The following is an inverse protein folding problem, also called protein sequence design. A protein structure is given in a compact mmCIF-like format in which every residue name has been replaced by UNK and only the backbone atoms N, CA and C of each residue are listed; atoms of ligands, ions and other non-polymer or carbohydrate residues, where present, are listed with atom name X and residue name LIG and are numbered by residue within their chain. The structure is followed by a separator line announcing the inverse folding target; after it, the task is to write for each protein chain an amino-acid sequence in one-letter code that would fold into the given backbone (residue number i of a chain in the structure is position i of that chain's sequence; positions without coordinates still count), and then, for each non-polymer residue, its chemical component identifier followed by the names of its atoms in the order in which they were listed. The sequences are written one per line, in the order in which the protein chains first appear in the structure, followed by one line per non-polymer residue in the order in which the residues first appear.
data_IF_012989358901
#
_entry.id   IF_012989358901
#
_cell.length_a   1.000
_cell.length_b   1.000
_cell.length_c   1.000
_cell.angle_alpha   90.00
_cell.angle_beta   90.00
_cell.angle_gamma   90.00
#
_symmetry.space_group_name_H-M   'P 1'
#
loop_
_entity.id
_entity.type
_entity.pdbx_description
1 polymer ?
#
# COMPACT_ATOMS: atom_id res chain seq x y z
N UNK A 1 19.18 22.54 6.77
CA UNK A 1 19.10 21.39 7.36
C UNK A 1 18.98 19.99 6.68
N UNK A 2 19.44 19.08 6.61
CA UNK A 2 19.26 17.81 6.03
C UNK A 2 18.28 16.96 6.83
N UNK A 3 17.18 16.88 6.30
CA UNK A 3 16.37 16.09 6.33
C UNK A 3 16.88 14.90 7.24
N UNK A 4 16.25 14.28 8.28
CA UNK A 4 16.50 12.70 8.49
C UNK A 4 16.48 12.11 7.61
N UNK A 5 16.87 10.91 7.56
CA UNK A 5 16.20 9.69 6.86
C UNK A 5 15.23 8.38 7.51
N UNK A 6 14.83 9.08 8.49
CA UNK A 6 14.17 8.42 9.51
C UNK A 6 13.16 7.39 9.01
N UNK A 7 13.06 6.47 8.75
CA UNK A 7 11.24 5.76 7.52
C UNK A 7 10.54 5.04 8.58
N UNK A 8 9.66 5.54 9.52
CA UNK A 8 8.60 4.49 10.07
C UNK A 8 7.57 3.40 8.82
N UNK A 9 7.93 2.47 9.00
CA UNK A 9 7.06 1.64 8.25
C UNK A 9 6.17 1.13 9.32
N UNK A 10 4.37 1.76 8.58
CA UNK A 10 3.35 1.47 9.62
C UNK A 10 2.26 -0.01 8.60
N UNK A 11 2.31 -0.63 9.61
CA UNK A 11 0.94 -1.53 8.97
C UNK A 11 -0.15 -1.11 9.77
N UNK A 12 -1.15 -0.73 8.89
CA UNK A 12 -2.46 -0.64 9.40
C UNK A 12 -3.25 -1.54 9.88
N UNK A 13 -3.68 -2.44 10.45
CA UNK A 13 -4.43 -3.56 10.42
C UNK A 13 -5.79 -3.78 10.98
N UNK A 14 -6.98 -3.82 10.73
CA UNK A 14 -8.02 -3.64 11.48
C UNK A 14 -8.80 -5.61 11.85
N UNK A 15 -8.90 -5.50 13.02
CA UNK A 15 -9.72 -6.89 13.61
C UNK A 15 -11.06 -7.39 12.57
N UNK A 16 -12.05 -6.43 12.38
CA UNK A 16 -13.23 -6.34 11.63
C UNK A 16 -13.02 -5.69 10.33
N UNK A 17 -13.42 -6.89 9.49
CA UNK A 17 -13.65 -7.04 8.22
C UNK A 17 -14.84 -6.76 7.60
N UNK A 18 -15.65 -6.01 6.53
CA UNK A 18 -17.07 -6.27 6.25
C UNK A 18 -17.39 -7.10 5.55
N UNK A 19 -16.26 -7.31 4.34
CA UNK A 19 -16.34 -7.77 3.21
C UNK A 19 -15.45 -8.94 3.12
N UNK A 20 -14.44 -9.15 3.91
CA UNK A 20 -13.83 -10.33 4.10
C UNK A 20 -13.42 -10.76 5.80
N UNK A 21 -14.14 -11.67 6.34
CA UNK A 21 -13.87 -11.62 7.70
C UNK A 21 -12.22 -12.02 8.39
N UNK A 22 -11.35 -11.36 9.73
CA UNK A 22 -10.70 -11.88 9.71
C UNK A 22 -9.17 -11.48 8.63
N UNK A 23 -9.72 -10.68 7.69
CA UNK A 23 -8.81 -10.54 6.30
C UNK A 23 -7.43 -10.42 6.47
N UNK A 24 -7.06 -9.74 7.93
CA UNK A 24 -5.55 -9.62 7.97
C UNK A 24 -4.42 -10.85 8.87
N UNK A 25 -5.10 -11.96 8.84
CA UNK A 25 -5.48 -13.51 9.48
C UNK A 25 -4.89 -14.11 8.66
N UNK A 26 -5.94 -13.96 7.26
CA UNK A 26 -5.89 -15.00 6.59
C UNK A 26 -5.22 -15.54 6.02
N UNK A 27 -4.98 -17.25 5.85
CA UNK A 27 -3.41 -17.98 5.22
C UNK A 27 -2.92 -17.60 4.27
N UNK A 28 -1.50 -16.96 4.33
CA UNK A 28 -0.90 -16.65 2.83
C UNK A 28 0.64 -17.00 3.10
N UNK A 29 0.92 -17.84 1.82
CA UNK A 29 2.18 -18.12 1.98
C UNK A 29 2.48 -19.44 2.87
N UNK A 30 3.63 -19.09 3.56
CA UNK A 30 4.14 -20.02 5.25
C UNK A 30 3.13 -19.78 6.19
N UNK A 31 2.39 -18.84 6.09
CA UNK A 31 1.92 -17.66 7.20
C UNK A 31 0.71 -17.51 7.30
N UNK A 32 0.40 -16.30 7.28
CA UNK A 32 -0.87 -15.24 7.47
C UNK A 32 -0.31 -14.21 6.97
N UNK A 33 -1.23 -13.73 6.27
CA UNK A 33 -1.40 -11.81 5.41
C UNK A 33 -0.53 -10.53 6.19
N UNK A 34 -0.74 -10.83 7.81
CA UNK A 34 -0.10 -10.01 8.39
C UNK A 34 1.55 -10.61 8.57
N UNK A 35 1.97 -11.60 8.85
CA UNK A 35 2.87 -11.92 9.55
C UNK A 35 4.11 -11.95 8.24
N UNK A 36 3.07 -12.69 7.35
CA UNK A 36 3.96 -12.04 5.67
C UNK A 36 4.29 -11.16 5.44
N UNK A 37 3.71 -9.99 5.68
CA UNK A 37 4.14 -8.49 5.23
C UNK A 37 4.97 -8.30 6.27
N UNK A 38 4.80 -8.40 7.39
CA UNK A 38 6.04 -8.44 8.64
C UNK A 38 7.47 -9.10 8.11
N UNK A 39 7.34 -9.95 7.86
CA UNK A 39 8.89 -10.73 7.38
C UNK A 39 9.44 -10.05 5.91
N UNK A 40 8.57 -9.45 5.17
CA UNK A 40 8.78 -8.66 3.97
C UNK A 40 9.47 -7.59 4.24
N UNK A 41 8.83 -6.50 5.11
CA UNK A 41 9.48 -5.65 5.99
C UNK A 41 10.42 -5.85 6.70
N UNK A 42 11.01 -6.82 7.10
CA UNK A 42 12.25 -6.93 8.00
C UNK A 42 13.31 -7.36 7.47
N UNK A 43 12.85 -7.33 6.05
CA UNK A 43 14.05 -7.72 4.71
C UNK A 43 14.27 -6.31 4.18
N UNK A 44 13.63 -5.36 4.75
CA UNK A 44 13.79 -3.84 4.04
C UNK A 44 14.79 -3.40 4.55
N UNK A 45 16.11 -2.88 3.65
CA UNK A 45 17.27 -2.07 4.43
C UNK A 45 16.48 -0.43 4.43
N UNK A 46 17.14 0.41 5.58
CA UNK A 46 17.01 2.03 5.81
C UNK A 46 15.95 2.34 6.60
N UNK A 47 14.50 1.02 7.09
CA UNK A 47 13.79 1.19 8.12
C UNK A 47 14.22 1.56 9.74
N UNK A 48 13.85 2.49 9.68
CA UNK A 48 14.12 2.86 11.61
C UNK A 48 13.30 2.03 12.42
N UNK A 49 11.86 1.75 12.03
CA UNK A 49 11.33 1.18 12.98
C UNK A 49 10.11 1.10 11.91
N UNK A 50 9.26 -0.65 12.56
CA UNK A 50 8.04 -1.43 11.89
C UNK A 50 7.31 -1.09 13.09
N UNK A 51 5.93 -0.41 12.77
CA UNK A 51 4.98 -0.72 13.85
C UNK A 51 3.68 -1.22 13.21
N UNK A 52 2.82 -2.34 14.04
CA UNK A 52 1.70 -2.79 13.64
C UNK A 52 0.83 -2.33 14.26
N UNK A 53 -0.07 -1.14 13.65
CA UNK A 53 -1.72 -0.48 14.25
C UNK A 53 -2.74 -1.37 14.48
N UNK A 54 -3.13 -1.56 15.55
CA UNK A 54 -4.63 -2.22 15.63
C UNK A 54 -4.91 -2.82 16.87
N UNK A 55 -6.58 -2.74 16.40
CA UNK A 55 -8.01 -2.80 17.32
C UNK A 55 -7.97 -3.93 17.69
N UNK A 56 -7.23 -4.60 17.21
CA UNK A 56 -7.43 -6.39 17.42
C UNK A 56 -5.60 -7.08 18.75
N UNK A 57 -6.54 -7.43 19.38
CA UNK A 57 -5.49 -7.85 20.48
C UNK A 57 -4.41 -9.43 19.80
N UNK A 58 -5.24 -10.27 19.17
CA UNK A 58 -5.01 -11.09 18.39
C UNK A 58 -3.35 -10.66 17.42
N UNK A 59 -3.64 -9.67 16.41
CA UNK A 59 -2.96 -9.11 15.50
C UNK A 59 -1.70 -8.37 15.97
N UNK A 60 -2.27 -8.01 17.41
CA UNK A 60 -1.04 -7.44 18.16
C UNK A 60 -0.11 -8.22 18.87
N UNK A 61 -0.35 -8.97 19.23
CA UNK A 61 -0.05 -10.06 19.52
C UNK A 61 1.01 -11.26 18.08
N UNK A 62 0.63 -11.02 17.16
CA UNK A 62 1.19 -11.73 16.33
C UNK A 62 2.65 -10.47 16.10
N UNK A 63 2.56 -9.46 15.96
CA UNK A 63 3.55 -8.52 15.38
C UNK A 63 4.69 -8.15 16.98
N UNK A 64 3.93 -8.29 18.10
CA UNK A 64 4.81 -8.77 19.04
C UNK A 64 5.75 -9.86 19.10
N UNK A 65 5.13 -11.38 18.49
CA UNK A 65 6.22 -12.25 18.43
C UNK A 65 6.92 -12.17 17.34
N UNK A 66 6.60 -11.61 16.39
CA UNK A 66 7.32 -11.36 15.37
C UNK A 66 8.67 -10.57 15.74
N UNK A 67 8.70 -9.46 16.89
CA UNK A 67 9.43 -8.66 17.30
C UNK A 67 9.44 -7.39 16.32
N UNK A 68 8.35 -6.72 16.26
CA UNK A 68 7.94 -5.34 15.92
C UNK A 68 7.17 -4.41 16.76
N UNK A 69 7.18 -3.40 16.53
CA UNK A 69 6.07 -2.50 17.58
C UNK A 69 4.82 -2.57 17.32
N UNK A 70 3.84 -3.27 18.35
CA UNK A 70 2.74 -2.90 18.43
C UNK A 70 1.93 -2.26 19.06
N UNK A 71 0.81 -1.36 18.55
CA UNK A 71 0.35 -0.25 18.92
C UNK A 71 -1.22 -0.47 19.17
N UNK A 72 -1.96 -0.32 19.93
CA UNK A 72 -3.31 -0.62 20.19
C UNK A 72 -3.74 0.56 19.54
N UNK A 73 -4.49 0.32 18.54
CA UNK A 73 -5.55 1.38 18.49
C UNK A 73 -6.50 1.64 19.25
N UNK A 74 -7.42 3.09 19.21
CA UNK A 74 -8.26 3.68 19.74
C UNK A 74 -9.45 3.55 19.06
N UNK A 75 -10.57 2.49 19.30
CA UNK A 75 -11.54 1.80 19.00
C UNK A 75 -11.97 3.24 17.74
N UNK A 76 -12.17 4.22 18.15
CA UNK A 76 -12.44 5.00 17.40
C UNK A 76 -12.10 5.48 15.99
N UNK A 77 -10.78 5.07 15.76
CA UNK A 77 -9.98 5.39 14.84
C UNK A 77 -10.23 3.96 13.73
N UNK A 78 -10.73 2.42 14.33
CA UNK A 78 -10.68 1.41 13.77
C UNK A 78 -12.22 1.38 13.27
N UNK A 79 -13.22 2.18 13.34
CA UNK A 79 -14.73 2.60 12.86
C UNK A 79 -14.17 3.40 11.59
N UNK A 80 -15.01 2.44 10.25
CA UNK A 80 -15.19 2.97 8.80
C UNK A 80 -15.95 4.23 8.92
N UNK A 81 -16.78 4.65 10.11
CA UNK A 81 -17.04 6.25 9.69
C UNK A 81 -16.55 7.46 9.83
N UNK A 82 -15.21 6.95 10.63
CA UNK A 82 -14.35 8.07 11.20
C UNK A 82 -13.20 8.55 9.34
N UNK A 83 -13.10 9.97 9.14
CA UNK A 83 -12.41 10.06 8.07
C UNK A 83 -11.31 9.38 8.09
N UNK A 84 -10.73 8.85 6.81
CA UNK A 84 -9.23 8.66 6.43
C UNK A 84 -8.50 9.50 7.36
N UNK A 85 -8.07 11.04 7.39
CA UNK A 85 -7.56 11.90 7.44
C UNK A 85 -7.04 11.67 9.33
N UNK A 86 -8.52 11.87 9.77
CA UNK A 86 -8.28 11.72 11.22
C UNK A 86 -7.48 10.32 11.73
N UNK A 87 -7.88 9.21 11.09
CA UNK A 87 -6.70 8.02 11.52
C UNK A 87 -5.17 8.15 10.49
N UNK A 88 -5.03 9.22 9.83
CA UNK A 88 -3.91 9.82 9.38
C UNK A 88 -2.64 10.39 10.66
N UNK A 89 -3.93 11.19 11.10
CA UNK A 89 -3.19 12.01 12.21
C UNK A 89 -2.69 11.49 13.32
N UNK A 90 -3.93 10.59 14.25
CA UNK A 90 -3.35 9.32 14.99
C UNK A 90 -2.22 8.84 14.68
N UNK A 91 -1.81 8.52 12.97
CA UNK A 91 -0.94 7.71 12.55
C UNK A 91 0.80 8.41 12.93
N UNK A 92 0.31 9.64 12.43
CA UNK A 92 1.53 10.80 12.54
C UNK A 92 2.31 10.55 14.29
N UNK A 93 1.32 10.40 15.06
CA UNK A 93 1.43 10.84 16.48
C UNK A 93 1.83 9.30 17.06
N UNK A 94 1.96 8.49 16.59
CA UNK A 94 2.32 6.93 17.02
C UNK A 94 3.97 6.73 16.61
N UNK A 95 4.50 7.70 15.34
CA UNK A 95 5.24 6.80 14.41
C UNK A 95 6.84 7.93 14.82
N UNK A 96 7.89 7.52 15.02
CA UNK A 96 9.11 8.18 15.47
C UNK A 96 10.03 8.78 14.34
N UNK A 97 9.72 8.31 13.10
CA UNK A 97 10.17 8.51 12.01
C UNK A 97 9.70 9.85 11.24
N UNK A 98 10.51 10.60 10.53
CA UNK A 98 10.29 11.66 9.97
C UNK A 98 9.50 11.48 8.86
N UNK A 99 9.71 10.09 7.94
CA UNK A 99 8.80 9.73 7.16
C UNK A 99 8.06 8.61 7.42
N UNK A 100 6.94 8.64 6.79
CA UNK A 100 6.22 7.20 6.95
C UNK A 100 5.92 6.59 5.55
N UNK A 101 6.03 4.83 5.75
CA UNK A 101 6.12 4.29 4.72
C UNK A 101 4.48 3.81 5.12
N UNK A 102 3.70 3.39 4.45
CA UNK A 102 2.34 2.94 4.54
C UNK A 102 2.65 1.38 3.70
N UNK A 103 2.50 0.34 4.66
CA UNK A 103 2.48 -1.02 4.05
C UNK A 103 1.52 -1.86 4.22
N UNK A 104 0.58 -1.92 3.33
CA UNK A 104 -0.19 -2.72 3.85
C UNK A 104 -0.56 -4.31 3.75
N UNK A 105 -0.78 -5.16 4.87
CA UNK A 105 -1.04 -6.27 4.84
C UNK A 105 -1.68 -6.96 3.67
N UNK A 106 -2.61 -6.55 3.34
CA UNK A 106 -3.66 -6.93 2.02
C UNK A 106 -3.01 -6.53 0.42
N UNK A 107 -1.69 -6.21 0.65
CA UNK A 107 -0.57 -6.30 -1.00
C UNK A 107 0.37 -6.91 -0.52
N UNK A 108 0.14 -8.11 -0.46
CA UNK A 108 1.24 -9.60 -0.07
C UNK A 108 2.51 -9.68 -1.33
N UNK A 109 1.98 -9.39 -2.61
CA UNK A 109 2.68 -9.07 -3.73
C UNK A 109 3.98 -8.67 -3.55
N UNK A 110 3.88 -7.34 -2.47
CA UNK A 110 4.41 -6.37 -2.36
C UNK A 110 6.21 -7.10 -2.33
N UNK A 111 7.20 -7.15 -3.05
CA UNK A 111 8.58 -7.97 -2.60
C UNK A 111 9.62 -7.02 -2.31
N UNK A 112 10.08 -7.47 -0.94
CA UNK A 112 11.12 -6.59 0.00
C UNK A 112 11.92 -5.56 -1.04
N UNK A 113 12.43 -5.77 -2.01
CA UNK A 113 13.01 -5.18 -3.23
C UNK A 113 12.69 -4.06 -3.82
N UNK A 114 11.15 -3.93 -3.40
CA UNK A 114 9.92 -3.13 -4.11
C UNK A 114 10.11 -1.82 -3.16
N UNK A 115 10.14 -2.31 -1.81
CA UNK A 115 10.20 -1.25 -0.76
C UNK A 115 11.89 -0.35 -0.86
N UNK A 116 12.52 -1.69 -1.06
CA UNK A 116 14.30 -1.03 -1.53
C UNK A 116 13.98 0.33 -2.24
N UNK A 117 13.32 -0.31 -3.45
CA UNK A 117 13.82 0.64 -4.80
C UNK A 117 12.75 1.70 -4.31
N UNK A 118 11.78 1.55 -3.69
CA UNK A 118 10.65 2.80 -3.28
C UNK A 118 11.58 4.27 -2.43
N UNK A 119 12.03 3.30 -1.57
CA UNK A 119 12.90 4.27 -0.89
C UNK A 119 13.83 4.80 -1.58
N UNK A 120 14.84 4.53 -2.06
CA UNK A 120 15.73 5.03 -2.98
C UNK A 120 15.26 6.33 -4.13
N UNK A 121 14.14 5.76 -4.58
CA UNK A 121 13.54 6.92 -5.39
C UNK A 121 13.07 7.62 -4.79
N UNK A 122 12.26 7.59 -3.56
CA UNK A 122 11.56 8.58 -2.81
C UNK A 122 12.41 9.66 -2.39
N UNK A 123 13.67 9.56 -2.22
CA UNK A 123 14.64 10.45 -1.67
C UNK A 123 15.46 11.24 -2.72
N UNK A 124 15.98 10.48 -3.66
CA UNK A 124 15.68 10.72 -5.16
C UNK A 124 14.57 11.95 -5.84
N UNK A 125 13.50 11.23 -5.84
CA UNK A 125 12.29 12.20 -6.37
C UNK A 125 11.87 13.32 -4.92
N UNK A 126 12.49 13.37 -4.15
CA UNK A 126 12.10 14.71 -3.34
C UNK A 126 12.95 15.81 -3.59
N UNK A 127 14.24 15.21 -3.83
CA UNK A 127 15.37 16.43 -4.31
C UNK A 127 14.99 16.89 -6.52
N UNK A 128 14.02 16.22 -6.65
CA UNK A 128 13.69 16.64 -7.89
C UNK A 128 12.30 17.43 -7.88
N UNK A 129 11.99 18.00 -6.58
CA UNK A 129 10.69 18.83 -6.04
C UNK A 129 9.36 18.08 -6.01
N UNK A 130 9.14 16.34 -6.23
CA UNK A 130 8.00 15.99 -5.53
C UNK A 130 8.13 15.82 -4.11
N UNK A 131 6.79 15.61 -3.56
CA UNK A 131 6.49 15.90 -2.74
C UNK A 131 6.33 14.39 -1.70
N UNK A 132 6.19 13.12 -1.98
CA UNK A 132 5.91 11.89 -1.96
C UNK A 132 5.95 11.10 -2.81
N UNK A 133 5.79 9.71 -2.91
CA UNK A 133 5.94 8.33 -3.43
C UNK A 133 4.81 7.46 -3.52
N UNK A 134 3.95 7.29 -4.53
CA UNK A 134 3.40 6.20 -4.68
C UNK A 134 3.15 5.49 -5.51
N UNK A 135 2.86 3.76 -5.09
CA UNK A 135 2.92 3.16 -6.37
C UNK A 135 1.79 2.60 -7.28
N UNK A 136 1.70 2.44 -8.56
CA UNK A 136 0.74 2.64 -9.52
C UNK A 136 1.34 1.42 -10.54
N UNK A 137 -0.08 1.11 -10.74
CA UNK A 137 -0.06 -0.29 -12.47
C UNK A 137 -0.41 0.23 -13.30
N UNK A 138 -0.15 0.36 -14.29
CA UNK A 138 -0.26 0.39 -15.96
C UNK A 138 -1.54 0.31 -15.88
N UNK A 139 -2.64 0.36 -16.32
CA UNK A 139 -4.31 0.23 -16.78
C UNK A 139 -5.08 0.56 -18.04
N UNK A 140 -4.58 -0.02 -18.51
CA UNK A 140 -5.10 0.12 -20.15
C UNK A 140 -6.43 -0.57 -20.68
N UNK A 141 -7.53 -0.51 -20.39
CA UNK A 141 -8.69 -0.90 -20.40
C UNK A 141 -9.77 -0.30 -20.85
N UNK A 142 -11.03 -0.71 -21.37
CA UNK A 142 -12.57 0.14 -21.37
C UNK A 142 -12.66 0.38 -20.23
N UNK A 143 -13.00 1.80 -19.72
CA UNK A 143 -14.28 2.15 -18.63
C UNK A 143 -15.00 2.63 -19.04
N UNK A 144 -16.46 2.26 -18.32
CA UNK A 144 -17.53 2.96 -18.50
C UNK A 144 -17.66 3.38 -16.84
N UNK A 145 -19.16 4.16 -16.63
CA UNK A 145 -19.99 4.79 -15.73
C UNK A 145 -21.19 4.51 -15.92
N UNK A 146 -22.06 4.90 -15.78
CA UNK A 146 -23.40 4.63 -15.71
C UNK A 146 -24.33 5.50 -17.07
N UNK A 147 -23.20 6.28 -16.76
CA UNK A 147 -23.71 7.53 -17.91
C UNK A 147 -23.01 7.12 -19.65
N UNK A 148 -22.38 6.15 -19.41
CA UNK A 148 -21.84 5.20 -20.69
C UNK A 148 -19.98 5.45 -20.72
N UNK A 149 -19.36 5.13 -21.67
CA UNK A 149 -18.28 5.33 -22.18
C UNK A 149 -17.00 6.44 -21.06
N UNK A 150 -15.95 6.48 -20.55
CA UNK A 150 -14.80 7.07 -20.11
C UNK A 150 -13.86 7.60 -20.70
N UNK A 151 -13.54 6.29 -21.23
CA UNK A 151 -12.15 6.43 -22.15
C UNK A 151 -11.90 6.19 -23.59
N UNK A 152 -13.38 5.71 -23.81
CA UNK A 152 -13.60 5.08 -25.67
C UNK A 152 -14.57 5.93 -26.09
N UNK A 153 -14.85 5.59 -27.31
CA UNK A 153 -15.84 6.20 -28.23
C UNK A 153 -15.80 5.06 -28.56
N UNK A 154 -17.72 5.19 -28.92
CA UNK A 154 -18.60 4.27 -29.55
C UNK A 154 -18.59 4.11 -31.58
N UNK A 155 -18.71 3.41 -32.20
CA UNK A 155 -18.94 3.59 -33.36
C UNK A 155 -17.87 2.98 -34.72
N UNK A 156 -17.53 4.22 -35.13
CA UNK A 156 -16.62 4.40 -36.44
C UNK A 156 -14.83 4.65 -35.35
N UNK A 157 -15.42 5.61 -34.57
CA UNK A 157 -14.32 6.05 -33.77
C UNK A 157 -13.67 4.98 -32.55
N UNK A 158 -14.03 3.91 -32.41
CA UNK A 158 -13.94 2.79 -31.66
C UNK A 158 -11.97 2.77 -31.77
N UNK A 159 -11.46 2.66 -30.59
CA UNK A 159 -10.30 2.20 -31.01
C UNK A 159 -9.66 0.87 -29.82
N UNK A 160 -9.02 0.55 -30.49
CA UNK A 160 -8.01 -1.41 -29.82
C UNK A 160 -7.73 -0.61 -28.42
N UNK A 161 -7.98 -1.40 -27.29
CA UNK A 161 -7.11 -1.38 -25.91
C UNK A 161 -5.75 -0.52 -26.21
N UNK A 162 -5.57 -1.18 -26.90
CA UNK A 162 -3.79 -0.95 -27.04
C UNK A 162 -3.86 0.78 -27.18
N UNK A 163 -4.73 1.70 -27.84
CA UNK A 163 -4.89 2.64 -28.66
C UNK A 163 -5.47 3.39 -27.49
N UNK A 164 -5.88 3.05 -26.34
CA UNK A 164 -6.12 3.98 -25.44
C UNK A 164 -5.54 4.79 -24.70
N UNK A 165 -6.31 5.89 -24.04
CA UNK A 165 -5.13 6.32 -22.73
C UNK A 165 -4.47 5.76 -21.79
N UNK A 166 -3.11 5.83 -21.68
CA UNK A 166 -3.04 4.57 -20.53
C UNK A 166 -2.95 5.68 -19.35
N UNK A 167 -3.86 5.00 -18.43
CA UNK A 167 -4.66 5.46 -17.18
C UNK A 167 -3.46 4.28 -16.51
N UNK A 168 -3.59 5.35 -15.10
CA UNK A 168 -3.35 4.32 -14.00
C UNK A 168 -3.92 3.77 -12.16
N UNK A 169 -3.34 2.97 -12.21
CA UNK A 169 -4.40 1.66 -10.66
C UNK A 169 -3.90 2.16 -9.74
N UNK A 170 -4.09 3.23 -9.08
CA UNK A 170 -3.57 3.59 -7.99
C UNK A 170 -3.60 2.16 -6.61
N UNK A 171 -2.78 1.20 -6.25
CA UNK A 171 -2.43 0.31 -5.68
C UNK A 171 -2.53 0.16 -4.64
N UNK A 172 -2.16 1.41 -3.96
CA UNK A 172 -1.97 1.24 -1.88
C UNK A 172 -0.45 0.41 -2.04
N UNK A 173 -0.28 -0.41 -1.94
CA UNK A 173 1.15 -1.25 -2.00
C UNK A 173 2.07 -0.70 -1.09
N UNK A 174 2.36 0.82 -1.85
CA UNK A 174 3.81 1.76 -0.92
C UNK A 174 3.34 2.92 -1.25
N UNK A 175 2.94 3.44 -0.16
CA UNK A 175 3.10 5.19 -0.01
C UNK A 175 4.35 5.71 0.59
N UNK A 176 4.83 6.73 0.38
CA UNK A 176 5.94 7.14 1.50
C UNK A 176 5.51 8.29 1.39
N UNK A 177 5.75 9.43 2.46
CA UNK A 177 5.00 10.41 2.70
C UNK A 177 6.30 11.39 3.59
N UNK A 178 6.89 12.71 3.76
CA UNK A 178 6.83 13.22 5.24
C UNK A 178 5.79 12.87 5.93
N UNK A 179 6.14 12.65 7.73
CA UNK A 179 5.24 12.48 8.37
C UNK A 179 4.44 13.84 8.39
N UNK A 180 5.13 15.31 8.62
CA UNK A 180 4.74 16.76 8.66
C UNK A 180 3.74 17.11 7.74
N UNK A 181 3.57 16.46 6.13
CA UNK A 181 3.30 16.78 5.62
C UNK A 181 1.85 15.64 5.06
N UNK A 182 2.23 14.91 5.98
CA UNK A 182 1.18 13.89 6.15
C UNK A 182 -0.02 14.55 6.66
N UNK A 183 -0.13 14.93 7.91
CA UNK A 183 -0.87 16.14 8.94
C UNK A 183 -1.16 17.39 8.14
N UNK A 184 -0.57 18.05 6.88
CA UNK A 184 -0.72 18.98 6.52
C UNK A 184 -2.13 18.51 5.46
N UNK A 185 -1.68 17.62 4.88
CA UNK A 185 -2.25 16.74 3.34
C UNK A 185 -3.80 16.45 4.45
N UNK A 186 -4.03 15.53 5.45
CA UNK A 186 -4.65 14.75 5.75
C UNK A 186 -5.01 13.63 5.61
N UNK A 187 -3.86 13.32 4.08
CA UNK A 187 -4.00 12.42 3.63
C UNK A 187 -2.19 11.45 3.13
N UNK A 188 -2.13 10.12 2.94
CA UNK A 188 -0.87 9.39 3.06
C UNK A 188 0.13 9.68 1.52
N UNK A 189 -0.69 10.44 0.56
CA UNK A 189 0.79 11.14 -0.28
C UNK A 189 0.14 12.76 -0.90
N UNK A 190 0.88 13.64 -1.21
CA UNK A 190 1.09 14.53 -1.60
C UNK A 190 0.45 14.63 -3.30
N UNK A 191 -0.08 16.17 -3.62
CA UNK A 191 -0.56 16.37 -4.78
C UNK A 191 0.43 16.24 -5.57
N UNK A 192 1.55 16.11 -5.21
CA UNK A 192 2.80 15.94 -6.69
C UNK A 192 3.56 15.05 -6.17
N UNK A 193 2.77 13.62 -5.69
CA UNK A 193 3.52 12.62 -5.34
C UNK A 193 4.07 11.65 -7.12
N UNK A 194 5.15 11.36 -7.06
CA UNK A 194 5.85 10.25 -7.72
C UNK A 194 5.02 9.07 -7.86
N UNK A 195 4.75 8.89 -9.09
CA UNK A 195 4.57 7.45 -9.30
C UNK A 195 5.48 6.04 -9.66
N UNK A 196 5.86 5.05 -8.51
CA UNK A 196 6.88 4.27 -9.18
C UNK A 196 5.46 3.23 -9.95
N UNK A 197 6.19 2.96 -10.61
CA UNK A 197 4.81 1.66 -11.62
C UNK A 197 5.25 0.01 -11.13
N UNK A 198 4.73 -0.49 -10.54
CA UNK A 198 4.75 -1.52 -10.96
C UNK A 198 3.61 -2.95 -11.06
N UNK A 199 4.18 -4.07 -11.66
CA UNK A 199 3.37 -4.69 -12.58
C UNK A 199 2.41 -5.78 -11.94
N UNK A 200 0.85 -5.87 -12.79
CA UNK A 200 0.06 -6.23 -12.37
C UNK A 200 0.07 -7.50 -10.77
N UNK A 201 1.04 -8.61 -11.05
CA UNK A 201 1.04 -9.11 -9.78
C UNK A 201 1.44 -8.54 -8.71
N UNK A 202 2.71 -7.49 -8.21
CA UNK A 202 3.06 -6.84 -7.47
C UNK A 202 1.91 -5.62 -7.10
N UNK A 203 1.19 -5.26 -7.90
CA UNK A 203 -0.13 -4.62 -7.63
C UNK A 203 -1.52 -5.60 -7.14
N UNK A 204 -1.17 -6.73 -6.72
CA UNK A 204 -2.47 -6.98 -5.76
C UNK A 204 -3.08 -6.81 -4.46
N UNK A 205 -4.29 -6.58 -4.46
CA UNK A 205 -4.85 -5.81 -3.23
C UNK A 205 -6.03 -6.70 -2.71
N UNK A 206 -6.00 -7.12 -1.83
CA UNK A 206 -7.10 -7.78 -1.08
C UNK A 206 -8.05 -7.41 -0.66
N UNK A 207 -9.45 -7.18 -0.84
CA UNK A 207 -10.47 -6.86 -0.42
C UNK A 207 -11.86 -7.72 -0.37
N UNK A 208 -12.05 -8.80 -1.19
CA UNK A 208 -13.13 -10.15 -0.68
C UNK A 208 -12.35 -11.01 -1.52
N UNK A 209 -13.09 -12.01 -0.96
CA UNK A 209 -12.65 -13.30 -1.37
C UNK A 209 -12.13 -13.73 -2.64
N UNK A 210 -12.54 -13.04 -3.85
CA UNK A 210 -12.18 -13.22 -5.10
C UNK A 210 -10.37 -12.99 -5.21
N UNK A 211 -10.43 -11.65 -4.65
CA UNK A 211 -8.87 -10.87 -4.47
C UNK A 211 -8.44 -11.60 -3.79
N UNK A 212 -8.83 -12.25 -2.52
CA UNK A 212 -7.44 -13.43 -1.93
C UNK A 212 -7.21 -14.42 -2.47
N UNK A 213 -8.57 -15.10 -3.83
CA UNK A 213 -7.73 -16.37 -4.23
C UNK A 213 -6.62 -15.82 -5.04
N UNK A 214 -7.03 -14.96 -6.04
CA UNK A 214 -6.41 -14.15 -6.91
C UNK A 214 -4.97 -13.64 -6.82
N UNK A 215 -5.04 -13.12 -5.62
CA UNK A 215 -3.51 -13.05 -4.89
C UNK A 215 -2.59 -14.68 -4.32
N UNK A 216 -3.70 -15.20 -4.00
CA UNK A 216 -2.84 -16.28 -3.80
C UNK A 216 -2.18 -17.42 -5.23
N UNK A 217 -3.00 -17.01 -6.00
CA UNK A 217 -2.55 -17.64 -7.50
C UNK A 217 -1.28 -16.68 -7.94
N UNK A 218 -1.65 -15.96 -8.25
CA UNK A 218 -0.13 -14.54 -8.67
C UNK A 218 1.04 -14.86 -7.71
N UNK A 219 1.33 -15.20 -6.21
CA UNK A 219 1.45 -15.00 -5.23
C UNK A 219 3.28 -16.91 -5.69
N UNK A 220 2.05 -17.62 -5.93
CA UNK A 220 2.52 -18.88 -6.62
C UNK A 220 3.01 -19.05 -8.02
N UNK A 221 2.79 -17.82 -8.62
CA UNK A 221 3.19 -17.97 -9.97
C UNK A 221 4.90 -17.31 -9.99
N UNK A 222 5.61 -17.40 -10.79
CA UNK A 222 6.87 -17.68 -10.93
C UNK A 222 7.15 -16.21 -11.81
N UNK A 223 7.41 -15.26 -11.68
CA UNK A 223 7.69 -14.03 -12.55
C UNK A 223 7.44 -14.75 -13.74
N UNK A 224 7.27 -14.27 -14.82
CA UNK A 224 7.39 -14.27 -16.62
C UNK A 224 8.31 -13.52 -16.53
N UNK A 225 9.71 -14.71 -17.23
CA UNK A 225 10.25 -14.03 -17.52
C UNK A 225 10.18 -12.80 -18.41
N UNK A 226 10.60 -11.23 -18.22
CA UNK A 226 10.41 -10.02 -19.28
C UNK A 226 10.24 -10.63 -20.78
N UNK A 227 9.29 -10.41 -21.07
CA UNK A 227 8.94 -10.83 -23.11
C UNK A 227 9.88 -9.58 -23.26
N UNK A 228 11.22 -9.59 -23.62
CA UNK A 228 12.12 -8.77 -24.55
C UNK A 228 11.04 -7.97 -25.88
#
# INVERSE_FOLDING_TARGET
MTMSKLITAVIPVKGNSTRLPNKNILPFGESNLLLHKINQLKQVEGLHEIICSSDSDEMLKIAEEAGIKAIKRPTQYADESVPFGMFLEYVCDIVEGDHVMWACATSPCVEPYLYNKAINLYFEKLEEGYDSLITCSPYQTYLMDEKGPLNFSMGLAHKNSEQLPMLYHFTNGINLAPTEKIREWHYNYGPKAYRMLINKREAADIDDVYDYEMAKALYAMKDPKPTV
#
